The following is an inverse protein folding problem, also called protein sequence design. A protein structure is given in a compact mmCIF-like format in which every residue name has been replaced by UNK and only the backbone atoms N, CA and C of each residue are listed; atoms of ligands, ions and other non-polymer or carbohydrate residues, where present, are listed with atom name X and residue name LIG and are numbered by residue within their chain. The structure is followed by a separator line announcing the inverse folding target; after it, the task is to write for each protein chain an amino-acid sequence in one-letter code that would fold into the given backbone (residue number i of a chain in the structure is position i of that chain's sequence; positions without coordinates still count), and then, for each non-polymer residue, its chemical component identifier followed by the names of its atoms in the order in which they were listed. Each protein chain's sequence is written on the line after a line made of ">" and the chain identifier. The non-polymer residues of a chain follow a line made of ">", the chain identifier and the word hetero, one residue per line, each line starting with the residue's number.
data_IF_623962875045
#
_entry.id   IF_623962875045
#
_cell.length_a   1.000
_cell.length_b   1.000
_cell.length_c   1.000
_cell.angle_alpha   90.00
_cell.angle_beta   90.00
_cell.angle_gamma   90.00
#
_symmetry.space_group_name_H-M   'P 1'
#
loop_
_entity.id
_entity.type
_entity.pdbx_description
1 polymer ?
#
# COMPACT_ATOMS: atom_id res chain seq x y z
N UNK A 1 -14.19 19.02 -45.49
CA UNK A 1 -13.94 19.72 -44.30
C UNK A 1 -14.52 19.98 -42.96
N UNK A 2 -15.86 20.22 -42.49
CA UNK A 2 -16.25 19.91 -41.60
C UNK A 2 -16.54 18.79 -40.68
N UNK A 3 -16.35 17.85 -41.56
CA UNK A 3 -16.57 15.87 -41.46
C UNK A 3 -15.16 15.79 -40.64
N UNK A 4 -14.30 16.49 -41.39
CA UNK A 4 -12.69 15.69 -41.23
C UNK A 4 -12.29 16.35 -40.10
N UNK A 5 -12.91 17.71 -39.64
CA UNK A 5 -12.27 18.40 -38.93
C UNK A 5 -12.67 17.58 -37.37
N UNK A 6 -14.25 17.23 -37.92
CA UNK A 6 -15.20 16.35 -36.13
C UNK A 6 -13.83 15.13 -36.33
N UNK A 7 -14.09 14.23 -37.36
CA UNK A 7 -13.15 13.09 -36.82
C UNK A 7 -12.08 13.31 -36.80
N UNK A 8 -11.11 14.27 -36.81
CA UNK A 8 -9.87 14.86 -36.27
C UNK A 8 -10.02 15.26 -34.26
N UNK A 9 -11.03 15.80 -34.30
CA UNK A 9 -11.14 15.68 -32.91
C UNK A 9 -11.69 14.82 -32.36
N UNK A 10 -12.56 14.24 -32.52
CA UNK A 10 -12.91 12.70 -31.63
C UNK A 10 -11.58 11.76 -31.71
N UNK A 11 -10.90 11.64 -32.91
CA UNK A 11 -9.14 11.15 -32.73
C UNK A 11 -8.58 11.60 -31.62
N UNK A 12 -8.75 13.16 -31.72
CA UNK A 12 -7.71 13.29 -30.52
C UNK A 12 -8.31 13.66 -29.37
N UNK A 13 -9.30 13.77 -29.31
CA UNK A 13 -9.76 13.29 -27.67
C UNK A 13 -10.04 11.79 -27.18
N UNK A 14 -9.92 10.99 -28.09
CA UNK A 14 -10.14 9.34 -27.62
C UNK A 14 -8.33 9.08 -27.33
N UNK A 15 -7.44 9.58 -28.10
CA UNK A 15 -5.73 9.77 -27.35
C UNK A 15 -6.08 10.72 -26.33
N UNK A 16 -6.26 11.73 -26.33
CA UNK A 16 -5.98 12.54 -24.66
C UNK A 16 -7.37 11.63 -23.88
N UNK A 17 -8.40 10.97 -23.55
CA UNK A 17 -8.71 9.95 -22.84
C UNK A 17 -7.83 9.27 -22.61
N UNK A 18 -7.22 8.13 -23.32
CA UNK A 18 -6.15 7.14 -23.00
C UNK A 18 -5.12 7.60 -21.92
N UNK A 19 -4.52 8.94 -22.70
CA UNK A 19 -3.61 9.79 -22.42
C UNK A 19 -3.78 9.56 -20.92
N UNK A 20 -4.62 10.36 -19.95
CA UNK A 20 -4.96 10.49 -19.08
C UNK A 20 -5.12 9.67 -18.39
N UNK A 21 -6.16 8.68 -18.57
CA UNK A 21 -6.27 7.25 -18.03
C UNK A 21 -5.00 6.48 -17.50
N UNK A 22 -3.83 6.42 -18.13
CA UNK A 22 -2.49 5.79 -18.01
C UNK A 22 -1.84 7.04 -17.10
N UNK A 23 -2.30 8.11 -17.00
CA UNK A 23 -1.72 8.56 -16.43
C UNK A 23 -1.94 9.16 -14.61
N UNK A 24 -3.74 8.71 -14.80
CA UNK A 24 -4.05 8.33 -13.32
C UNK A 24 -3.92 7.28 -12.89
N UNK A 25 -3.60 5.96 -13.49
CA UNK A 25 -3.06 4.67 -13.04
C UNK A 25 -1.99 4.60 -12.91
N UNK A 26 -1.22 5.08 -13.36
CA UNK A 26 0.42 5.42 -12.90
C UNK A 26 -0.06 6.14 -11.20
N UNK A 27 -0.55 7.58 -11.06
CA UNK A 27 -0.89 8.20 -9.83
C UNK A 27 -1.41 6.96 -8.77
N UNK A 28 -2.22 6.41 -9.13
CA UNK A 28 -2.58 5.36 -8.35
C UNK A 28 -1.82 4.44 -7.87
N UNK A 29 -0.93 3.96 -8.05
CA UNK A 29 0.11 3.13 -7.95
C UNK A 29 1.19 3.81 -7.35
N UNK A 30 0.76 5.28 -7.49
CA UNK A 30 2.17 6.23 -6.68
C UNK A 30 1.95 6.60 -5.60
N UNK A 31 0.23 6.47 -5.43
CA UNK A 31 -0.34 6.90 -4.15
C UNK A 31 -0.55 5.67 -3.25
N UNK A 32 0.84 4.92 -2.80
CA UNK A 32 0.77 3.58 -1.52
C UNK A 32 -0.43 4.10 -0.88
N UNK A 33 -1.43 3.86 -1.24
CA UNK A 33 -2.62 3.88 0.27
C UNK A 33 -1.81 2.75 1.41
N UNK A 34 -1.08 3.51 2.34
CA UNK A 34 -0.58 2.91 3.05
C UNK A 34 -2.23 2.63 4.00
N UNK A 35 -2.38 1.16 4.01
CA UNK A 35 -3.34 0.99 5.11
C UNK A 35 -2.60 0.41 6.35
N UNK A 36 -3.49 0.99 7.61
CA UNK A 36 -2.73 0.22 8.57
C UNK A 36 -2.20 -1.00 9.18
N UNK A 37 -1.11 -1.17 9.42
CA UNK A 37 -0.47 -2.34 9.51
C UNK A 37 0.09 -3.19 8.30
N UNK A 38 1.09 -1.99 6.61
CA UNK A 38 1.02 -2.82 6.20
C UNK A 38 2.93 -2.26 5.80
N UNK A 39 3.25 -1.54 6.70
CA UNK A 39 4.03 -1.37 7.23
C UNK A 39 4.67 -1.46 8.91
N UNK A 40 5.39 -2.35 9.23
CA UNK A 40 5.99 -2.22 10.75
C UNK A 40 6.48 -1.24 10.83
N UNK A 41 6.30 -0.56 11.92
CA UNK A 41 7.43 0.51 12.55
C UNK A 41 7.99 0.12 13.71
N UNK A 42 9.44 -0.69 13.22
CA UNK A 42 10.11 -1.39 14.34
C UNK A 42 10.15 -0.28 16.26
N UNK A 43 9.99 1.05 15.32
CA UNK A 43 10.65 1.25 17.01
C UNK A 43 9.50 1.75 17.80
N UNK A 44 8.45 1.47 17.76
CA UNK A 44 7.23 1.88 17.81
C UNK A 44 6.76 0.19 18.36
N UNK A 45 6.83 -0.88 17.80
CA UNK A 45 7.06 -2.30 18.15
C UNK A 45 7.90 -2.66 19.62
N UNK A 46 9.06 -2.06 19.38
CA UNK A 46 10.31 -1.73 20.56
C UNK A 46 9.59 -1.42 21.55
N UNK A 47 9.35 -0.32 21.57
CA UNK A 47 8.86 0.50 22.90
C UNK A 47 7.54 0.06 23.20
N UNK A 48 7.02 -0.24 22.48
CA UNK A 48 5.49 -1.15 22.96
C UNK A 48 5.54 -2.37 23.99
N UNK A 49 6.50 -3.54 22.93
CA UNK A 49 6.95 -4.31 23.69
C UNK A 49 7.86 -4.30 25.10
N UNK A 50 8.35 -3.26 25.21
CA UNK A 50 9.00 -3.19 26.45
C UNK A 50 7.51 -2.86 27.89
N UNK A 51 6.42 -2.85 27.78
CA UNK A 51 5.59 -2.30 28.45
C UNK A 51 4.43 -3.24 28.69
N UNK A 52 4.37 -4.19 27.11
CA UNK A 52 3.21 -5.17 27.08
C UNK A 52 4.22 -6.53 26.26
N UNK A 53 5.44 -6.96 27.50
CA UNK A 53 6.04 -8.44 26.66
C UNK A 53 5.37 -9.51 26.56
N UNK A 54 4.11 -9.72 26.78
CA UNK A 54 3.25 -11.13 26.40
C UNK A 54 2.17 -11.22 25.59
N UNK A 55 2.35 -9.61 24.69
CA UNK A 55 1.47 -9.43 23.86
C UNK A 55 2.14 -9.88 22.66
N UNK A 56 2.01 -10.89 21.84
CA UNK A 56 2.63 -12.33 21.11
C UNK A 56 2.25 -11.04 19.59
N UNK A 57 1.11 -10.49 19.44
CA UNK A 57 1.56 -10.21 17.43
C UNK A 57 2.23 -9.21 17.79
N UNK A 58 2.99 -7.84 18.74
CA UNK A 58 3.77 -7.18 18.79
C UNK A 58 5.60 -7.89 18.27
N UNK A 59 5.62 -9.44 18.99
CA UNK A 59 6.85 -9.81 18.69
C UNK A 59 7.12 -10.73 17.35
N UNK A 60 5.65 -11.18 16.61
CA UNK A 60 5.21 -11.18 15.08
C UNK A 60 5.59 -10.50 14.21
N UNK A 61 5.22 -8.69 14.77
CA UNK A 61 5.67 -7.98 14.06
C UNK A 61 7.32 -7.59 13.66
N UNK A 62 7.91 -7.94 15.35
CA UNK A 62 9.29 -7.79 15.21
C UNK A 62 10.12 -8.70 14.69
N UNK A 63 9.40 -10.08 13.93
CA UNK A 63 9.98 -11.12 13.59
C UNK A 63 10.46 -11.97 14.79
N UNK A 64 10.42 -11.77 16.55
CA UNK A 64 10.82 -12.46 17.47
C UNK A 64 9.96 -13.71 17.59
N UNK A 65 9.82 -14.94 16.92
CA UNK A 65 9.49 -16.23 17.19
C UNK A 65 9.98 -17.16 18.31
N UNK A 66 11.11 -16.73 18.59
CA UNK A 66 11.68 -17.05 20.26
C UNK A 66 10.49 -16.79 21.25
N UNK A 67 10.58 -15.01 21.09
CA UNK A 67 9.56 -14.98 22.18
C UNK A 67 7.98 -15.70 22.12
N UNK A 68 7.76 -15.09 21.03
CA UNK A 68 6.35 -15.95 20.89
C UNK A 68 5.59 -17.22 21.36
N UNK A 69 7.12 -18.18 20.67
CA UNK A 69 7.08 -19.78 21.59
C UNK A 69 7.28 -19.48 23.20
N UNK A 70 8.13 -18.80 24.28
CA UNK A 70 8.01 -18.85 25.12
C UNK A 70 6.69 -18.29 25.78
N UNK A 71 5.93 -17.61 25.06
CA UNK A 71 5.02 -17.14 25.86
C UNK A 71 4.05 -18.11 25.59
N UNK A 72 3.62 -18.81 24.07
CA UNK A 72 2.38 -19.74 23.90
C UNK A 72 3.53 -20.66 22.82
N UNK A 73 3.70 -22.14 23.89
CA UNK A 73 4.93 -23.05 23.02
C UNK A 73 4.21 -23.55 22.04
N UNK A 74 2.89 -23.60 22.26
CA UNK A 74 2.08 -24.74 21.01
C UNK A 74 1.38 -23.41 19.90
N UNK A 75 1.56 -22.38 19.82
CA UNK A 75 1.82 -21.55 18.65
C UNK A 75 2.47 -21.93 17.07
#
# INVERSE_FOLDING_TARGET
>A
MRKELNDLLYITFAILIILLSISNLQNLKRREIKVLGAETNTVFWEDFMTKHPTYIDGWIELGRMDKVREIDPNY
#
